data_IF_700240484356
#
_entry.id   IF_700240484356
#
_cell.length_a   1.000
_cell.length_b   1.000
_cell.length_c   1.000
_cell.angle_alpha   90.00
_cell.angle_beta   90.00
_cell.angle_gamma   90.00
#
_symmetry.space_group_name_H-M   'P 1'
#
loop_
_entity.id
_entity.type
_entity.pdbx_description
1 polymer ?
#
# COMPACT_ATOMS: atom_id res chain seq x y z
N UNK A 1 27.95 -3.18 3.10
CA UNK A 1 26.73 -4.42 2.83
C UNK A 1 26.02 -4.46 3.67
N UNK A 2 25.59 -3.36 5.22
CA UNK A 2 24.72 -3.21 6.00
C UNK A 2 23.44 -2.24 5.80
N UNK A 3 24.03 -0.91 5.32
CA UNK A 3 23.45 0.28 4.55
C UNK A 3 22.36 -0.49 3.06
N UNK A 4 23.02 -1.40 2.35
CA UNK A 4 22.13 -1.51 1.36
C UNK A 4 21.12 -2.92 1.51
N UNK A 5 21.41 -3.58 2.77
CA UNK A 5 20.78 -4.45 3.27
C UNK A 5 19.30 -4.11 4.09
N UNK A 6 19.64 -2.59 4.70
CA UNK A 6 18.79 -1.88 5.34
C UNK A 6 18.17 -1.29 4.31
N UNK A 7 18.26 -0.57 3.59
CA UNK A 7 17.31 0.27 2.43
C UNK A 7 16.52 -0.96 1.76
N UNK A 8 17.36 -2.03 1.54
CA UNK A 8 16.13 -3.51 0.46
C UNK A 8 15.11 -3.82 1.81
N UNK A 9 15.49 -4.19 3.14
CA UNK A 9 14.03 -4.51 3.86
C UNK A 9 13.40 -3.31 4.74
N UNK A 10 13.98 -1.83 4.63
CA UNK A 10 13.29 -1.24 4.81
C UNK A 10 12.19 -0.37 4.50
N UNK A 11 13.07 -0.17 2.88
CA UNK A 11 12.32 0.89 1.96
C UNK A 11 11.61 0.51 0.58
N UNK A 12 12.42 -0.97 0.54
CA UNK A 12 11.66 -1.85 -0.54
C UNK A 12 10.48 -2.91 -0.42
N UNK A 13 10.73 -3.16 1.11
CA UNK A 13 10.27 -3.90 1.60
C UNK A 13 8.52 -3.27 2.35
N UNK A 14 8.23 -2.57 2.32
CA UNK A 14 7.74 -1.58 3.16
C UNK A 14 6.73 -0.37 1.62
N UNK A 15 5.90 -1.21 1.17
CA UNK A 15 5.50 -0.41 0.02
C UNK A 15 5.12 1.33 0.29
N UNK A 16 4.48 1.52 1.68
CA UNK A 16 4.55 3.46 1.89
C UNK A 16 5.75 4.02 2.02
N UNK A 17 7.08 3.35 2.54
CA UNK A 17 8.20 3.89 2.14
C UNK A 17 8.81 4.14 0.18
N UNK A 18 8.36 2.98 -0.21
CA UNK A 18 8.66 3.15 -1.23
C UNK A 18 8.02 3.69 -2.72
N UNK A 19 7.06 3.88 -1.95
CA UNK A 19 5.98 4.99 -2.79
C UNK A 19 5.82 6.22 -2.35
N UNK A 20 6.22 6.60 -1.18
CA UNK A 20 6.58 7.93 -1.10
C UNK A 20 8.49 8.46 -1.85
N UNK A 21 8.77 7.28 -1.81
CA UNK A 21 10.04 7.83 -2.35
C UNK A 21 10.37 8.30 -3.91
N UNK A 22 9.27 7.01 -4.50
CA UNK A 22 8.99 7.68 -5.72
C UNK A 22 8.77 9.06 -6.09
N UNK A 23 7.56 9.34 -4.95
CA UNK A 23 6.61 10.26 -5.48
C UNK A 23 7.64 11.87 -5.33
N UNK A 24 8.63 11.88 -3.83
CA UNK A 24 9.94 12.48 -4.02
C UNK A 24 10.40 12.56 -4.62
N UNK A 25 11.17 11.82 -5.60
CA UNK A 25 12.01 11.52 -6.98
C UNK A 25 11.24 12.11 -8.06
N UNK A 26 9.91 12.38 -8.34
CA UNK A 26 9.08 12.90 -9.87
C UNK A 26 9.14 13.45 -9.46
N UNK A 27 9.09 14.68 -7.81
CA UNK A 27 8.76 16.03 -8.10
C UNK A 27 10.33 16.87 -7.89
N UNK A 28 11.12 16.20 -7.55
CA UNK A 28 12.67 16.28 -8.06
C UNK A 28 12.89 16.58 -9.63
N UNK A 29 12.40 15.39 -10.08
CA UNK A 29 12.73 15.10 -11.36
C UNK A 29 12.28 16.30 -11.91
N UNK A 30 10.91 16.93 -11.53
CA UNK A 30 9.98 18.01 -12.48
C UNK A 30 10.38 19.22 -12.06
N UNK A 31 11.33 19.72 -11.16
CA UNK A 31 12.05 20.87 -10.43
C UNK A 31 10.58 21.46 -9.82
N UNK A 32 10.02 20.70 -9.21
CA UNK A 32 9.10 21.60 -8.32
C UNK A 32 9.19 22.24 -6.65
N UNK A 33 8.69 23.04 -6.50
CA UNK A 33 8.85 23.62 -5.23
C UNK A 33 8.67 22.95 -4.04
N UNK A 34 10.07 23.35 -3.28
CA UNK A 34 9.93 22.06 -1.71
C UNK A 34 8.44 21.64 -1.25
N UNK A 35 7.55 22.58 -1.28
CA UNK A 35 6.53 22.01 -0.42
C UNK A 35 5.14 21.09 -1.58
N UNK A 36 5.39 21.38 -2.41
CA UNK A 36 4.50 20.31 -3.70
C UNK A 36 5.20 19.19 -3.30
N UNK A 37 6.22 19.10 -3.45
CA UNK A 37 7.50 17.70 -3.33
C UNK A 37 6.81 16.83 -1.67
N UNK A 38 6.54 18.05 -0.78
CA UNK A 38 6.24 17.70 0.62
C UNK A 38 4.87 16.80 0.79
N UNK A 39 3.76 18.14 0.05
CA UNK A 39 2.36 17.66 -0.22
C UNK A 39 2.04 16.47 -1.14
N UNK A 40 3.26 15.84 -1.92
CA UNK A 40 2.96 14.92 -2.60
C UNK A 40 3.51 13.67 -2.01
N UNK A 41 4.75 14.03 -1.01
CA UNK A 41 4.67 12.67 -0.55
C UNK A 41 4.05 12.36 0.79
N UNK A 42 3.00 13.47 1.72
CA UNK A 42 1.93 13.11 2.20
C UNK A 42 0.41 12.35 1.55
N UNK A 43 0.25 13.13 0.20
CA UNK A 43 -0.71 12.44 -0.30
C UNK A 43 -0.64 10.92 -0.78
N UNK A 44 0.50 10.50 -1.54
CA UNK A 44 1.08 9.08 -1.49
C UNK A 44 1.04 8.16 -0.73
N UNK A 45 1.74 8.60 0.93
CA UNK A 45 1.71 7.89 1.76
C UNK A 45 0.38 7.36 2.55
N UNK A 46 -0.08 8.49 2.68
CA UNK A 46 -1.72 8.67 3.13
C UNK A 46 -2.67 7.58 2.37
N UNK A 47 -3.00 7.98 0.74
CA UNK A 47 -3.12 7.07 -0.32
C UNK A 47 -3.43 5.82 -0.11
N UNK A 48 -1.90 5.13 -0.01
CA UNK A 48 -1.60 3.75 -0.14
C UNK A 48 -2.06 3.18 1.69
N UNK A 49 -2.12 3.89 2.43
CA UNK A 49 -2.78 3.63 4.08
C UNK A 49 -4.02 3.55 3.39
N UNK A 50 -5.07 4.35 2.86
CA UNK A 50 -5.88 4.13 2.91
C UNK A 50 -6.36 3.05 2.11
N UNK A 51 -6.03 2.76 1.07
CA UNK A 51 -5.74 1.57 -0.05
C UNK A 51 -5.58 0.53 1.42
N UNK A 52 -4.89 -0.18 2.20
CA UNK A 52 -4.40 -0.61 2.50
C UNK A 52 -5.12 -0.76 3.64
N UNK A 53 -6.32 -0.35 4.59
CA UNK A 53 -7.08 -0.28 5.48
C UNK A 53 -8.59 -0.57 4.65
N UNK A 54 -8.94 0.16 3.40
CA UNK A 54 -10.27 -0.33 2.56
C UNK A 54 -10.15 -1.55 1.97
N UNK A 55 -9.10 -2.24 1.36
CA UNK A 55 -9.07 -3.63 1.05
C UNK A 55 -9.07 -4.31 2.42
N UNK A 56 -8.00 -4.52 3.62
CA UNK A 56 -8.19 -5.37 4.90
C UNK A 56 -9.97 -4.90 5.22
N UNK A 57 -10.92 -4.27 5.23
CA UNK A 57 -12.24 -4.14 5.47
C UNK A 57 -12.88 -5.08 5.08
N UNK A 58 -13.00 -5.08 3.51
CA UNK A 58 -13.75 -5.28 2.61
C UNK A 58 -13.45 -7.38 2.62
N UNK A 59 -11.70 -7.59 3.07
CA UNK A 59 -11.47 -8.98 3.06
C UNK A 59 -12.27 -9.63 4.30
N UNK A 60 -12.09 -8.53 5.26
CA UNK A 60 -12.64 -8.95 6.18
C UNK A 60 -14.45 -9.14 6.15
N UNK A 61 -15.12 -8.59 5.57
CA UNK A 61 -16.34 -8.20 5.67
C UNK A 61 -16.82 -9.64 4.85
N UNK A 62 -15.84 -9.61 3.78
CA UNK A 62 -15.86 -10.98 2.91
C UNK A 62 -16.17 -12.37 3.33
N UNK A 63 -14.83 -12.12 3.87
CA UNK A 63 -14.32 -13.30 3.98
C UNK A 63 -16.09 -14.59 5.27
N UNK A 64 -16.12 -13.92 6.19
CA UNK A 64 -17.65 -14.54 7.00
C UNK A 64 -18.67 -14.85 5.45
N UNK A 65 -18.87 -14.05 4.46
CA UNK A 65 -20.12 -14.36 3.82
C UNK A 65 -19.56 -15.47 2.93
N UNK A 66 -18.49 -15.40 2.13
CA UNK A 66 -17.62 -16.44 1.73
C UNK A 66 -17.59 -18.09 2.32
N UNK A 67 -17.17 -17.84 3.66
CA UNK A 67 -17.48 -19.13 4.70
C UNK A 67 -18.34 -19.35 4.68
N UNK A 68 -19.96 -18.90 5.26
CA UNK A 68 -20.98 -19.34 5.28
C UNK A 68 -21.58 -19.93 3.91
N UNK A 69 -21.17 -19.68 2.45
CA UNK A 69 -21.84 -19.93 1.29
C UNK A 69 -21.14 -21.01 1.12
N UNK A 70 -19.76 -21.21 1.17
CA UNK A 70 -19.11 -22.51 1.20
C UNK A 70 -19.46 -23.23 1.93
N UNK A 71 -20.23 -22.96 2.93
CA UNK A 71 -20.33 -24.41 3.54
C UNK A 71 -22.27 -24.96 3.51
N UNK A 72 -22.75 -23.80 3.18
CA UNK A 72 -23.86 -23.84 2.63
C UNK A 72 -24.23 -24.59 1.21
N UNK A 73 -23.57 -24.34 0.20
CA UNK A 73 -23.57 -24.39 -0.85
C UNK A 73 -21.89 -25.06 -1.88
N UNK A 74 -21.25 -25.82 -1.07
CA UNK A 74 -20.00 -26.45 -1.35
C UNK A 74 -18.73 -25.35 -2.24
N UNK A 75 -19.11 -24.19 -2.39
CA UNK A 75 -18.87 -23.26 -3.25
C UNK A 75 -17.42 -23.00 -2.98
N UNK A 76 -16.31 -22.80 -3.79
CA UNK A 76 -14.96 -22.45 -2.51
C UNK A 76 -14.76 -21.48 -3.80
N UNK A 77 -15.07 -20.02 -3.00
CA UNK A 77 -14.86 -18.69 -3.23
C UNK A 77 -13.92 -18.53 -2.39
N UNK A 78 -12.47 -17.87 -3.09
CA UNK A 78 -11.37 -17.41 -2.39
C UNK A 78 -11.30 -15.72 -2.96
N UNK A 79 -10.65 -14.93 -1.76
CA UNK A 79 -10.45 -13.85 -1.85
C UNK A 79 -8.97 -13.64 -1.53
N UNK A 80 -8.33 -13.23 -2.44
CA UNK A 80 -6.57 -13.10 -2.71
C UNK A 80 -6.47 -11.40 -2.00
#
# INVERSE_FOLDING_TARGET
>A
MAVWQFFANNILTQPAYFIGLLVIIGYVLLKKPWYEVMAGFIKATVGYMILTVGSGGLVTTFRPVLVGLKERFQLSAMVI
#
